data_IF_985288880723
#
_entry.id   IF_985288880723
#
_cell.length_a   1.000
_cell.length_b   1.000
_cell.length_c   1.000
_cell.angle_alpha   90.00
_cell.angle_beta   90.00
_cell.angle_gamma   90.00
#
_symmetry.space_group_name_H-M   'P 1'
#
loop_
_entity.id
_entity.type
_entity.pdbx_description
1 polymer ?
#
# COMPACT_ATOMS: atom_id res chain seq x y z
N UNK A 1 4.68 7.25 34.74
CA UNK A 1 3.33 6.67 34.42
C UNK A 1 3.19 5.57 33.55
N UNK A 2 2.67 4.37 33.66
CA UNK A 2 2.26 3.68 32.58
C UNK A 2 1.80 4.39 31.54
N UNK A 3 2.37 4.37 30.32
CA UNK A 3 1.44 4.03 29.09
C UNK A 3 0.60 3.40 28.82
N UNK A 4 -0.97 4.06 28.70
CA UNK A 4 -2.00 2.85 28.32
C UNK A 4 -1.37 2.34 26.74
N UNK A 5 -2.05 0.78 27.02
CA UNK A 5 -1.99 0.46 25.19
C UNK A 5 -3.06 1.06 24.36
N UNK A 6 -2.59 1.60 23.29
CA UNK A 6 -3.21 1.76 22.37
C UNK A 6 -3.17 1.29 21.21
N UNK A 7 -4.65 1.04 20.08
CA UNK A 7 -4.72 0.08 19.01
C UNK A 7 -4.57 1.11 18.41
N UNK A 8 -3.97 1.21 16.90
CA UNK A 8 -3.77 2.17 16.32
C UNK A 8 -4.82 2.68 15.44
N UNK A 9 -4.90 4.04 15.20
CA UNK A 9 -6.32 4.38 14.34
C UNK A 9 -6.30 3.80 13.30
N UNK A 10 -5.88 3.04 12.32
CA UNK A 10 -5.76 2.21 11.26
C UNK A 10 -6.62 0.96 11.29
N UNK A 11 -7.21 0.80 12.43
CA UNK A 11 -8.27 -0.43 12.31
C UNK A 11 -9.79 0.08 12.22
N UNK A 12 -10.00 1.99 11.76
CA UNK A 12 -11.38 2.24 11.46
C UNK A 12 -11.84 1.50 9.92
N UNK A 13 -10.96 0.99 9.19
CA UNK A 13 -11.74 -0.05 8.30
C UNK A 13 -10.38 -1.11 8.21
N UNK A 14 -11.22 -2.31 8.95
CA UNK A 14 -10.62 -3.81 9.12
C UNK A 14 -10.41 -4.38 7.73
N UNK A 15 -11.13 -4.80 6.88
CA UNK A 15 -11.56 -5.43 5.08
C UNK A 15 -10.31 -4.78 4.44
N UNK A 16 -9.98 -3.21 4.83
CA UNK A 16 -8.80 -3.01 4.09
C UNK A 16 -7.15 -3.82 4.14
N UNK A 17 -7.16 -4.14 5.52
CA UNK A 17 -5.76 -4.99 6.22
C UNK A 17 -5.76 -6.33 5.26
N UNK A 18 -6.93 -6.72 4.70
CA UNK A 18 -7.15 -8.02 4.07
C UNK A 18 -6.77 -8.19 2.62
N UNK A 19 -6.86 -6.82 1.77
CA UNK A 19 -6.23 -6.62 0.66
C UNK A 19 -4.67 -6.14 0.43
N UNK A 20 -4.57 -5.57 1.71
CA UNK A 20 -3.36 -4.96 1.74
C UNK A 20 -2.47 -6.07 1.87
N UNK A 21 -2.83 -7.10 2.52
CA UNK A 21 -1.89 -8.44 2.88
C UNK A 21 -1.66 -9.37 1.78
N UNK A 22 -2.71 -9.69 0.99
CA UNK A 22 -2.88 -10.26 -0.19
C UNK A 22 -1.89 -9.13 -1.40
N UNK A 23 -1.79 -8.58 -1.57
CA UNK A 23 -0.27 -7.57 -2.85
C UNK A 23 0.70 -8.14 -1.31
N UNK A 24 0.63 -7.56 -0.27
CA UNK A 24 2.15 -7.73 0.57
C UNK A 24 2.76 -8.93 0.27
N UNK A 25 1.83 -10.26 -0.30
CA UNK A 25 2.27 -11.58 -0.49
C UNK A 25 3.12 -11.55 -1.88
N UNK A 26 2.82 -10.81 -2.61
CA UNK A 26 3.70 -10.76 -3.95
C UNK A 26 5.20 -10.11 -3.88
N UNK A 27 5.34 -9.54 -2.11
CA UNK A 27 6.56 -9.08 -2.42
C UNK A 27 7.35 -10.07 -0.91
N UNK A 28 6.83 -11.16 -0.94
CA UNK A 28 6.96 -12.33 -0.10
C UNK A 28 8.81 -12.18 -0.11
N UNK A 29 9.88 -12.82 0.63
CA UNK A 29 10.95 -12.56 0.55
C UNK A 29 12.05 -11.43 -0.07
N UNK A 30 11.32 -10.33 -0.68
CA UNK A 30 11.66 -9.34 -1.11
C UNK A 30 12.57 -8.53 0.08
N UNK A 31 13.74 -7.59 -0.21
CA UNK A 31 14.45 -7.06 0.36
C UNK A 31 13.49 -5.69 0.95
N UNK A 32 13.01 -5.71 1.97
CA UNK A 32 12.26 -4.46 2.53
C UNK A 32 13.55 -2.65 2.36
N UNK A 33 13.70 -3.06 1.41
CA UNK A 33 14.56 -1.21 0.58
C UNK A 33 13.85 -0.67 0.29
N UNK A 34 14.35 1.00 0.11
CA UNK A 34 13.57 2.11 -0.42
C UNK A 34 12.68 1.56 -1.44
N UNK A 35 13.49 1.01 -2.67
CA UNK A 35 12.81 0.75 -3.47
C UNK A 35 11.58 -0.63 -3.43
N UNK A 36 11.64 -1.24 -2.54
CA UNK A 36 10.40 -2.44 -2.71
C UNK A 36 9.37 -1.85 -1.64
N UNK A 37 9.81 -0.57 -1.16
CA UNK A 37 9.32 0.21 -0.43
C UNK A 37 8.13 0.99 -1.47
N UNK A 38 8.82 1.06 -2.45
CA UNK A 38 7.91 2.09 -3.52
C UNK A 38 6.97 1.26 -4.45
N UNK A 39 7.25 -0.06 -4.43
CA UNK A 39 7.07 -0.91 -5.30
C UNK A 39 5.62 -1.28 -4.72
N UNK A 40 5.88 -1.42 -3.44
CA UNK A 40 4.41 -2.04 -2.39
C UNK A 40 3.03 -0.82 -2.40
N UNK A 41 3.81 0.10 -2.65
CA UNK A 41 2.77 1.33 -2.85
C UNK A 41 2.07 1.46 -4.18
N UNK A 42 2.96 1.12 -5.61
CA UNK A 42 2.79 1.15 -6.61
C UNK A 42 1.68 -0.25 -6.67
N UNK A 43 2.00 -0.80 -6.61
CA UNK A 43 0.75 -2.55 -6.44
C UNK A 43 -0.35 -2.31 -5.99
N UNK A 44 -0.15 -1.52 -4.95
CA UNK A 44 -1.39 -1.10 -4.10
C UNK A 44 -2.24 0.02 -5.03
N UNK A 45 -1.62 0.62 -5.73
CA UNK A 45 -2.52 1.38 -6.87
C UNK A 45 -2.98 0.62 -7.59
N UNK A 46 -2.25 -0.37 -8.52
CA UNK A 46 -2.31 -0.85 -9.28
C UNK A 46 -3.63 -1.92 -9.17
N UNK A 47 -3.86 -2.46 -8.52
CA UNK A 47 -4.95 -3.11 -7.48
C UNK A 47 -5.91 -2.72 -6.91
N UNK A 48 -5.70 -1.35 -6.92
CA UNK A 48 -6.73 -0.67 -7.07
C UNK A 48 -7.61 -0.34 -5.41
N UNK A 49 -6.62 -0.79 -4.29
CA UNK A 49 -6.92 -1.08 -3.19
C UNK A 49 -6.02 0.00 -2.12
N UNK A 50 -5.36 1.48 -2.78
CA UNK A 50 -5.24 2.39 -2.11
C UNK A 50 -5.83 3.61 -2.81
N UNK A 51 -6.30 5.08 -2.42
CA UNK A 51 -6.69 6.00 -2.81
C UNK A 51 -8.18 5.97 -3.83
N UNK A 52 -8.31 4.66 -4.28
CA UNK A 52 -9.87 4.58 -5.05
C UNK A 52 -11.01 5.20 -3.91
N UNK A 53 -11.77 5.87 -4.48
CA UNK A 53 -12.94 6.69 -4.11
C UNK A 53 -12.71 7.59 -3.31
N UNK A 54 -11.12 8.12 -2.64
CA UNK A 54 -10.92 9.16 -2.20
C UNK A 54 -10.55 10.71 -3.13
N UNK A 55 -11.60 11.73 -3.15
CA UNK A 55 -11.22 12.76 -3.86
C UNK A 55 -9.98 13.36 -3.91
N UNK A 56 -9.23 13.24 -2.57
CA UNK A 56 -7.72 13.50 -2.08
C UNK A 56 -6.61 12.79 -2.98
N UNK A 57 -7.02 11.47 -3.05
CA UNK A 57 -5.96 10.99 -4.21
C UNK A 57 -5.78 11.41 -5.56
N UNK A 58 -7.37 11.76 -5.98
CA UNK A 58 -7.59 12.15 -7.51
C UNK A 58 -6.63 13.42 -7.97
N UNK A 59 -6.69 14.55 -6.86
CA UNK A 59 -5.73 15.64 -6.68
C UNK A 59 -4.90 15.89 -7.33
N UNK A 60 -4.32 16.36 -8.63
CA UNK A 60 -3.55 16.01 -9.05
C UNK A 60 -3.03 15.03 -10.09
N UNK A 61 -3.76 14.60 -10.28
CA UNK A 61 -3.72 13.32 -11.85
C UNK A 61 -4.67 14.03 -12.64
N UNK A 62 -4.04 13.50 -14.00
CA UNK A 62 -4.96 14.01 -15.17
C UNK A 62 -5.77 12.75 -15.36
N UNK A 63 -7.09 13.59 -16.27
CA UNK A 63 -7.97 13.23 -16.36
C UNK A 63 -7.96 11.58 -16.99
N UNK A 64 -7.27 11.83 -17.56
CA UNK A 64 -6.84 10.23 -18.20
C UNK A 64 -6.28 8.96 -16.91
N UNK A 65 -5.93 9.24 -16.23
CA UNK A 65 -5.32 8.77 -15.03
C UNK A 65 -6.44 8.59 -14.54
N UNK A 66 -7.27 9.75 -14.34
CA UNK A 66 -8.73 9.08 -13.21
C UNK A 66 -9.87 8.36 -14.19
N UNK A 67 -9.87 8.41 -15.10
CA UNK A 67 -11.10 7.22 -16.23
C UNK A 67 -10.16 6.22 -15.98
N UNK A 68 -9.01 5.72 -16.19
CA UNK A 68 -8.36 4.34 -16.04
C UNK A 68 -8.79 3.98 -14.54
N UNK A 69 -8.80 4.79 -13.79
CA UNK A 69 -8.82 4.42 -12.16
C UNK A 69 -10.20 3.90 -11.77
N UNK A 70 -11.43 4.53 -12.43
CA UNK A 70 -12.37 4.85 -12.13
C UNK A 70 -12.63 3.67 -13.27
N UNK A 71 -12.34 3.31 -14.32
CA UNK A 71 -13.03 1.96 -15.28
C UNK A 71 -12.88 0.71 -14.62
N UNK A 72 -13.56 0.50 -13.88
CA UNK A 72 -13.45 -1.41 -13.28
C UNK A 72 -13.31 -2.45 -13.92
N UNK A 73 -13.54 -1.86 -15.20
CA UNK A 73 -13.31 -3.46 -16.53
C UNK A 73 -12.00 -3.79 -16.71
N UNK A 74 -11.22 -1.96 -16.63
CA UNK A 74 -9.78 -2.61 -17.38
C UNK A 74 -8.93 -2.77 -16.32
N UNK A 75 -7.86 -3.82 -16.50
CA UNK A 75 -6.98 -3.54 -15.42
C UNK A 75 -5.94 -2.68 -15.45
N UNK A 76 -5.24 -2.21 -14.31
CA UNK A 76 -4.48 -1.56 -14.37
C UNK A 76 -2.85 -1.74 -14.31
N UNK A 77 -2.12 -1.73 -15.55
CA UNK A 77 -0.60 -2.12 -15.73
C UNK A 77 0.15 -1.58 -14.37
N UNK A 78 1.50 -2.39 -14.23
CA UNK A 78 2.54 -1.74 -13.41
C UNK A 78 2.96 -0.32 -13.55
N UNK A 79 2.98 -0.39 -15.03
CA UNK A 79 3.61 1.20 -15.61
C UNK A 79 2.35 2.24 -15.18
N UNK A 80 1.57 2.16 -15.57
CA UNK A 80 0.36 2.68 -15.27
C UNK A 80 0.23 3.13 -14.01
N UNK A 81 0.47 2.24 -12.74
CA UNK A 81 0.38 2.68 -12.09
C UNK A 81 1.41 3.18 -11.49
N UNK A 82 2.38 2.95 -11.26
CA UNK A 82 3.66 3.94 -11.38
C UNK A 82 3.76 5.66 -11.99
N UNK A 83 3.33 5.67 -12.95
CA UNK A 83 3.06 6.75 -13.47
C UNK A 83 1.70 7.35 -12.59
N UNK A 84 1.26 6.88 -12.35
CA UNK A 84 -0.33 7.73 -11.24
C UNK A 84 0.62 8.26 -9.88
N UNK A 85 1.30 6.95 -9.34
CA UNK A 85 1.86 6.92 -8.31
C UNK A 85 3.19 8.67 -8.34
N UNK A 86 3.79 8.37 -9.17
CA UNK A 86 4.52 9.81 -9.52
C UNK A 86 3.80 11.20 -9.64
N UNK A 87 2.84 10.97 -10.53
CA UNK A 87 1.89 11.97 -10.35
C UNK A 87 1.81 12.51 -9.18
N UNK A 88 1.31 12.06 -8.01
CA UNK A 88 1.25 12.44 -6.91
C UNK A 88 2.41 13.42 -5.99
N UNK A 89 3.41 12.83 -6.72
CA UNK A 89 4.71 14.12 -6.24
C UNK A 89 5.01 14.08 -4.63
N UNK A 90 5.44 13.06 -4.33
CA UNK A 90 5.64 12.55 -3.06
C UNK A 90 7.00 12.85 -3.09
N UNK A 91 6.76 13.74 -1.50
CA UNK A 91 8.41 14.34 -0.97
C UNK A 91 9.01 13.12 -0.31
N UNK A 92 8.63 12.65 0.57
CA UNK A 92 9.52 10.66 0.66
C UNK A 92 8.51 9.59 -0.01
N UNK A 93 8.77 9.05 -1.30
CA UNK A 93 7.77 8.15 -1.82
C UNK A 93 8.19 6.57 -1.16
N UNK A 94 8.85 6.41 -0.53
CA UNK A 94 9.52 5.17 0.61
C UNK A 94 8.33 5.33 1.71
N UNK A 95 8.17 6.07 1.95
CA UNK A 95 7.38 6.63 3.55
C UNK A 95 6.06 5.83 3.39
N UNK A 96 5.68 6.03 1.86
CA UNK A 96 4.13 5.74 1.06
C UNK A 96 4.12 4.49 1.71
N UNK A 97 4.88 3.09 1.01
CA UNK A 97 4.80 1.98 1.39
C UNK A 97 4.93 1.53 2.54
N UNK A 98 6.34 2.28 3.62
CA UNK A 98 5.98 1.60 5.44
C UNK A 98 4.56 2.23 5.74
N UNK A 99 3.90 3.19 5.76
CA UNK A 99 2.88 3.88 6.19
C UNK A 99 1.59 2.44 5.81
N UNK A 100 1.62 1.81 4.74
CA UNK A 100 0.56 0.97 4.25
C UNK A 100 1.25 -0.27 5.10
N UNK A 101 2.10 -0.66 5.25
CA UNK A 101 3.01 -1.91 5.72
C UNK A 101 2.52 -2.11 7.36
N UNK A 102 2.60 -0.80 7.80
CA UNK A 102 2.96 -0.59 9.22
C UNK A 102 1.55 -1.13 9.96
N UNK A 103 -0.08 -1.17 9.46
CA UNK A 103 -0.83 -1.93 10.52
C UNK A 103 -0.69 -3.62 10.35
N UNK A 104 -0.20 -4.03 8.84
CA UNK A 104 0.12 -5.27 8.78
C UNK A 104 1.16 -6.03 9.65
N UNK A 105 2.64 -5.02 10.10
CA UNK A 105 3.62 -5.81 10.88
C UNK A 105 2.86 -5.31 12.50
N UNK A 106 1.91 -4.44 12.69
CA UNK A 106 1.16 -3.97 14.24
C UNK A 106 0.24 -5.38 14.64
N UNK A 107 -0.33 -6.14 13.62
CA UNK A 107 -1.44 -6.90 14.02
C UNK A 107 -0.32 -8.06 13.49
N UNK A 108 0.77 -8.52 13.29
CA UNK A 108 1.90 -9.26 13.34
C UNK A 108 1.40 -10.54 11.52
N UNK A 109 0.70 -9.73 11.05
CA UNK A 109 0.64 -10.34 9.50
C UNK A 109 1.49 -10.74 8.66
N UNK A 110 2.41 -9.54 9.06
CA UNK A 110 3.96 -9.28 8.06
C UNK A 110 5.06 -8.95 9.33
N UNK A 111 6.10 -9.92 8.87
CA UNK A 111 7.50 -9.64 9.36
C UNK A 111 8.42 -9.14 8.41
N UNK A 112 9.31 -8.70 9.08
CA UNK A 112 10.63 -8.24 8.60
C UNK A 112 11.43 -8.76 8.69
N UNK A 113 12.05 -9.79 8.61
CA UNK A 113 13.31 -10.51 9.11
C UNK A 113 14.58 -10.56 8.49
N UNK A 114 15.61 -10.23 8.83
CA UNK A 114 17.09 -10.01 7.64
C UNK A 114 16.69 -9.22 6.52
N UNK A 115 16.03 -7.82 7.21
CA UNK A 115 15.71 -6.88 5.80
C UNK A 115 15.13 -7.75 4.60
N UNK A 116 13.87 -8.92 5.06
CA UNK A 116 13.06 -9.40 3.86
C UNK A 116 11.81 -9.23 4.40
N UNK A 117 10.62 -9.30 3.88
CA UNK A 117 9.50 -9.38 4.10
C UNK A 117 9.18 -11.18 4.48
N UNK A 118 8.33 -11.17 5.06
CA UNK A 118 7.83 -12.78 5.46
C UNK A 118 6.14 -12.25 5.86
N UNK A 119 5.74 -12.73 5.16
CA UNK A 119 4.13 -13.34 5.54
C UNK A 119 3.52 -14.70 6.40
N UNK A 120 3.25 -13.96 7.37
CA UNK A 120 2.82 -15.34 8.63
C UNK A 120 2.15 -16.32 7.92
N UNK A 121 1.68 -17.70 8.84
CA UNK A 121 0.75 -18.40 8.46
C UNK A 121 -0.55 -18.38 9.11
N UNK A 122 -0.76 -16.86 8.97
CA UNK A 122 -1.98 -17.04 10.11
C UNK A 122 -3.40 -16.65 8.68
N UNK A 123 -3.29 -17.51 7.84
CA UNK A 123 -3.95 -17.79 6.74
C UNK A 123 -4.46 -19.54 6.78
#
# INVERSE_FOLDING_TARGET
MKKPWSITTTVRNPERLRNFLIVSKQLENYKWNSENQRKYQILLIKDRVYGYGKSQFYNGLSQEQIDLIDDQKKEISFEQAEEIFNAKNYKDPAMRGRQSINPLKKFGFVVIKDKKIFITSVL
#
